data_IF_704792134603
#
_entry.id   IF_704792134603
#
_cell.length_a   1.000
_cell.length_b   1.000
_cell.length_c   1.000
_cell.angle_alpha   90.00
_cell.angle_beta   90.00
_cell.angle_gamma   90.00
#
_symmetry.space_group_name_H-M   'P 1'
#
loop_
_entity.id
_entity.type
_entity.pdbx_description
1 polymer ?
#
# COMPACT_ATOMS: atom_id res chain seq x y z
N UNK A 1 -11.14 4.09 58.00
CA UNK A 1 -9.94 3.34 56.74
C UNK A 1 -10.68 2.78 55.58
N UNK A 2 -11.98 3.31 55.52
CA UNK A 2 -13.15 2.26 54.92
C UNK A 2 -14.13 2.64 53.96
N UNK A 3 -13.74 3.93 53.15
CA UNK A 3 -14.31 4.89 51.87
C UNK A 3 -13.90 4.14 50.83
N UNK A 4 -12.88 3.36 50.49
CA UNK A 4 -12.64 2.75 49.50
C UNK A 4 -13.20 1.62 49.05
N UNK A 5 -13.99 0.81 49.79
CA UNK A 5 -14.52 -0.29 49.14
C UNK A 5 -15.99 -0.31 48.56
N UNK A 6 -16.54 1.20 49.43
CA UNK A 6 -17.79 1.41 48.64
C UNK A 6 -18.20 1.93 47.29
N UNK A 7 -16.79 2.54 46.60
CA UNK A 7 -16.80 3.25 45.25
C UNK A 7 -16.95 2.47 44.35
N UNK A 8 -16.15 1.26 44.37
CA UNK A 8 -16.06 -0.02 43.21
C UNK A 8 -17.65 -0.55 42.67
N UNK A 9 -18.88 -0.54 43.23
CA UNK A 9 -19.48 -1.40 43.03
C UNK A 9 -20.55 -0.33 41.83
N UNK A 10 -20.73 1.14 41.93
CA UNK A 10 -21.26 2.03 41.52
C UNK A 10 -20.78 2.21 40.31
N UNK A 11 -19.48 2.19 39.36
CA UNK A 11 -18.65 2.67 38.48
C UNK A 11 -19.12 1.60 37.42
N UNK A 12 -19.45 0.57 37.82
CA UNK A 12 -19.75 -0.75 37.50
C UNK A 12 -21.32 -1.08 37.03
N UNK A 13 -22.24 -0.82 37.61
CA UNK A 13 -23.32 -0.71 37.53
C UNK A 13 -23.98 0.12 35.68
N UNK A 14 -24.73 -0.64 35.08
CA UNK A 14 -25.68 0.01 34.08
C UNK A 14 -26.29 0.88 34.64
N UNK A 15 -27.25 0.12 35.43
CA UNK A 15 -28.51 1.36 36.17
C UNK A 15 -28.26 1.82 37.08
N UNK A 16 -27.32 3.46 37.36
CA UNK A 16 -26.81 4.24 38.02
C UNK A 16 -28.21 4.70 39.04
N UNK A 17 -29.05 4.66 38.54
CA UNK A 17 -30.41 5.12 39.20
C UNK A 17 -30.92 4.23 40.10
N UNK A 18 -31.02 2.90 40.17
CA UNK A 18 -31.44 2.05 41.17
C UNK A 18 -30.13 1.71 41.95
N UNK A 19 -29.30 2.44 41.91
CA UNK A 19 -27.66 2.03 42.57
C UNK A 19 -28.35 3.03 44.03
N UNK A 20 -27.61 1.84 45.38
CA UNK A 20 -27.87 2.00 46.60
C UNK A 20 -26.65 3.15 46.97
N UNK A 21 -26.72 4.26 46.33
CA UNK A 21 -25.23 5.02 46.62
C UNK A 21 -25.58 6.50 46.70
N UNK A 22 -25.11 7.18 47.53
CA UNK A 22 -24.91 8.77 47.83
C UNK A 22 -25.01 9.39 46.57
N UNK A 23 -25.99 10.40 46.01
CA UNK A 23 -26.47 10.84 44.57
C UNK A 23 -24.87 11.34 44.55
N UNK A 24 -24.42 12.06 45.41
CA UNK A 24 -22.67 12.53 44.89
C UNK A 24 -22.24 11.55 43.96
N UNK A 25 -22.20 10.52 44.82
CA UNK A 25 -21.70 9.34 43.91
C UNK A 25 -22.00 8.34 42.69
N UNK A 26 -23.39 8.86 42.89
CA UNK A 26 -24.03 8.69 41.65
C UNK A 26 -23.75 9.62 40.12
N UNK A 27 -23.93 10.89 41.07
CA UNK A 27 -22.86 11.81 39.41
C UNK A 27 -21.45 11.45 39.31
N UNK A 28 -20.27 11.12 40.29
CA UNK A 28 -19.12 10.79 39.91
C UNK A 28 -19.30 9.87 39.12
N UNK A 29 -19.79 8.68 39.34
CA UNK A 29 -20.28 7.14 38.22
C UNK A 29 -20.61 7.73 36.84
N UNK A 30 -21.43 8.49 36.96
CA UNK A 30 -22.20 9.13 35.63
C UNK A 30 -20.45 9.37 34.66
N UNK A 31 -20.14 10.67 34.93
CA UNK A 31 -19.08 10.85 35.01
C UNK A 31 -18.26 10.20 34.12
N UNK A 32 -17.34 9.60 35.13
CA UNK A 32 -16.59 7.96 34.70
C UNK A 32 -16.91 7.12 34.10
N UNK A 33 -18.21 6.94 33.55
CA UNK A 33 -18.81 5.91 32.68
C UNK A 33 -18.90 6.59 31.15
N UNK A 34 -19.39 7.71 31.31
CA UNK A 34 -19.77 8.43 30.05
C UNK A 34 -18.23 8.72 29.56
N UNK A 35 -16.57 9.21 30.09
CA UNK A 35 -15.88 9.33 29.50
C UNK A 35 -14.98 7.51 29.39
N UNK A 36 -15.32 6.84 29.78
CA UNK A 36 -14.49 5.20 29.86
C UNK A 36 -14.16 5.33 28.41
N UNK A 37 -14.88 5.60 27.56
CA UNK A 37 -14.72 5.42 26.20
C UNK A 37 -13.58 6.01 25.38
N UNK A 38 -13.49 7.20 25.70
CA UNK A 38 -12.48 8.03 25.70
C UNK A 38 -11.05 8.31 26.54
N UNK A 39 -11.33 7.10 27.14
CA UNK A 39 -9.67 6.80 27.70
C UNK A 39 -8.48 6.51 27.00
N UNK A 40 -7.47 7.27 27.10
CA UNK A 40 -6.40 7.07 26.54
C UNK A 40 -5.31 5.69 26.45
N UNK A 41 -5.88 4.88 27.58
CA UNK A 41 -6.05 3.20 27.09
C UNK A 41 -6.58 2.89 26.16
N UNK A 42 -7.89 2.92 25.33
CA UNK A 42 -8.38 2.82 24.24
C UNK A 42 -7.74 2.93 22.95
N UNK A 43 -7.18 4.70 22.98
CA UNK A 43 -6.68 5.26 21.79
C UNK A 43 -5.24 5.02 21.97
N UNK A 44 -3.99 5.16 22.51
CA UNK A 44 -2.96 4.65 22.40
C UNK A 44 -3.03 3.54 22.62
N UNK A 45 -1.76 2.97 21.26
CA UNK A 45 -1.38 1.89 20.78
C UNK A 45 -0.69 1.56 22.37
N UNK A 46 -0.98 0.08 22.96
CA UNK A 46 -0.53 -0.33 23.98
C UNK A 46 0.90 -0.20 23.17
N UNK A 47 2.21 -0.16 24.14
CA UNK A 47 3.57 -0.73 23.91
C UNK A 47 3.72 -2.06 23.76
N UNK A 48 3.43 -2.20 22.36
CA UNK A 48 4.00 -3.80 22.28
C UNK A 48 4.68 -4.76 22.65
N UNK A 49 4.51 -5.26 23.52
CA UNK A 49 5.48 -6.27 24.30
C UNK A 49 6.58 -6.75 23.63
N UNK A 50 7.97 -7.43 23.98
CA UNK A 50 8.70 -7.89 23.11
C UNK A 50 8.21 -8.91 22.11
N UNK A 51 8.65 -9.15 20.76
CA UNK A 51 7.94 -9.92 19.95
C UNK A 51 8.22 -11.32 20.19
N UNK A 52 6.90 -12.04 19.70
CA UNK A 52 7.27 -13.62 20.41
C UNK A 52 8.35 -14.22 19.92
N UNK A 53 8.54 -15.19 20.42
CA UNK A 53 10.16 -15.70 19.68
C UNK A 53 9.54 -16.44 18.43
N UNK A 54 9.39 -16.49 17.81
CA UNK A 54 9.22 -16.72 16.49
C UNK A 54 9.60 -15.89 15.48
N UNK A 55 8.93 -14.71 15.67
CA UNK A 55 9.50 -13.40 15.31
C UNK A 55 10.93 -13.15 14.71
N UNK A 56 11.10 -12.49 13.51
CA UNK A 56 12.60 -12.24 13.16
C UNK A 56 12.96 -11.03 12.40
N UNK A 57 12.90 -9.82 12.97
CA UNK A 57 13.38 -8.47 12.71
C UNK A 57 13.37 -8.72 11.26
N UNK A 58 12.95 -7.90 10.29
CA UNK A 58 13.05 -7.91 8.60
C UNK A 58 13.87 -7.09 8.38
N UNK A 59 14.83 -6.22 9.24
CA UNK A 59 15.73 -5.13 9.16
C UNK A 59 17.11 -5.85 9.20
N UNK A 60 17.06 -6.64 9.95
CA UNK A 60 18.51 -7.42 10.68
C UNK A 60 18.72 -8.96 10.99
N UNK A 61 17.32 -9.02 10.32
CA UNK A 61 16.78 -11.42 10.59
C UNK A 61 17.33 -11.65 11.77
N UNK A 62 17.90 -10.75 12.84
CA UNK A 62 18.02 -11.06 14.50
C UNK A 62 16.48 -11.30 15.30
N UNK A 63 16.19 -12.14 15.91
CA UNK A 63 14.77 -12.56 17.10
C UNK A 63 15.39 -11.56 17.76
N UNK A 64 14.15 -11.46 18.96
CA UNK A 64 13.73 -10.56 19.81
C UNK A 64 13.40 -8.97 20.22
N UNK A 65 13.41 -8.47 18.83
CA UNK A 65 12.52 -6.63 18.64
C UNK A 65 12.22 -6.95 17.45
N UNK A 66 11.14 -5.64 17.43
CA UNK A 66 10.29 -5.35 16.07
C UNK A 66 11.13 -4.45 15.44
N UNK A 67 10.47 -4.90 13.95
CA UNK A 67 11.50 -3.56 12.83
C UNK A 67 11.67 -2.38 13.28
N UNK A 68 10.77 -1.93 14.37
CA UNK A 68 10.38 -0.45 14.60
C UNK A 68 11.63 -0.32 15.65
N UNK A 69 12.13 -1.06 16.41
CA UNK A 69 12.52 -1.03 17.32
C UNK A 69 14.61 -2.00 17.29
N UNK A 70 14.80 -1.69 15.68
CA UNK A 70 15.87 -2.28 15.50
C UNK A 70 17.06 -1.76 15.69
N UNK A 71 18.06 -2.15 16.46
CA UNK A 71 19.46 -2.03 17.13
C UNK A 71 20.34 -0.93 15.65
N UNK A 72 20.03 -1.55 14.66
CA UNK A 72 20.72 -1.24 12.86
C UNK A 72 19.66 -0.44 11.77
N UNK A 73 19.24 0.86 12.97
CA UNK A 73 18.23 1.25 12.76
C UNK A 73 19.05 2.78 11.78
N UNK A 74 20.50 3.12 12.40
CA UNK A 74 20.84 4.71 12.42
C UNK A 74 22.53 3.60 11.37
N UNK A 75 22.35 2.66 11.35
CA UNK A 75 23.78 2.35 10.59
C UNK A 75 23.44 2.46 9.29
N UNK A 76 24.04 3.50 8.19
CA UNK A 76 23.80 3.64 6.83
C UNK A 76 24.26 2.50 6.29
N UNK A 77 25.74 1.86 6.78
CA UNK A 77 26.16 1.06 6.25
C UNK A 77 25.67 -0.42 6.15
N UNK A 78 24.23 -0.72 6.63
CA UNK A 78 23.85 -1.83 7.39
C UNK A 78 22.97 -2.29 5.88
N UNK A 79 23.31 -3.63 5.02
CA UNK A 79 22.57 -3.81 4.42
C UNK A 79 21.00 -4.52 4.72
N UNK A 80 20.38 -4.58 4.67
CA UNK A 80 19.50 -5.87 4.87
C UNK A 80 19.49 -6.69 4.51
N UNK A 81 18.99 -7.78 5.52
CA UNK A 81 18.70 -9.30 4.94
C UNK A 81 18.15 -9.71 4.08
N UNK A 82 17.90 -9.80 2.47
CA UNK A 82 16.66 -9.79 1.81
C UNK A 82 16.94 -11.58 1.88
N UNK A 83 15.52 -11.57 2.93
CA UNK A 83 14.54 -12.82 2.88
C UNK A 83 13.67 -12.93 1.57
N UNK A 84 14.49 -14.37 0.56
CA UNK A 84 13.92 -14.93 -0.64
C UNK A 84 12.62 -15.33 -0.42
N UNK A 85 11.85 -14.61 -0.99
CA UNK A 85 10.57 -15.48 -0.83
C UNK A 85 9.86 -16.10 -1.94
N UNK A 86 9.11 -17.11 -1.37
CA UNK A 86 8.54 -18.43 -2.22
C UNK A 86 7.50 -17.91 -3.63
N UNK A 87 7.27 -18.23 -4.65
CA UNK A 87 6.70 -17.80 -5.57
C UNK A 87 5.29 -18.04 -5.26
N UNK A 88 4.36 -17.92 -4.83
CA UNK A 88 2.81 -18.40 -4.34
C UNK A 88 2.34 -17.79 -5.47
N UNK A 89 1.42 -18.49 -6.45
CA UNK A 89 0.20 -17.77 -7.30
C UNK A 89 0.87 -17.45 -8.67
N UNK A 90 2.23 -17.64 -9.09
CA UNK A 90 2.77 -17.25 -10.19
C UNK A 90 2.86 -18.59 -10.96
N UNK A 91 2.57 -19.00 -12.22
CA UNK A 91 2.73 -19.71 -13.08
C UNK A 91 3.94 -19.98 -13.74
N UNK A 92 5.03 -21.06 -13.83
CA UNK A 92 6.01 -20.88 -14.20
C UNK A 92 6.67 -20.62 -15.81
N UNK A 93 5.55 -20.53 -16.25
CA UNK A 93 5.98 -20.05 -17.32
C UNK A 93 6.32 -18.72 -18.07
N UNK A 94 5.64 -17.45 -16.67
CA UNK A 94 6.23 -16.26 -16.41
C UNK A 94 7.33 -16.33 -15.68
N UNK A 95 7.83 -17.49 -15.78
CA UNK A 95 9.45 -16.83 -14.30
C UNK A 95 10.79 -17.26 -15.17
N UNK A 96 11.53 -16.89 -14.97
CA UNK A 96 13.16 -16.99 -15.33
C UNK A 96 14.07 -17.68 -14.76
N UNK A 97 14.45 -18.81 -15.13
CA UNK A 97 15.56 -19.95 -13.82
C UNK A 97 16.89 -19.01 -13.93
N UNK A 98 17.06 -18.45 -12.30
CA UNK A 98 18.30 -17.82 -12.31
C UNK A 98 19.13 -18.63 -11.09
N UNK A 99 20.84 -18.36 -11.61
CA UNK A 99 21.27 -19.14 -11.11
C UNK A 99 21.86 -18.41 -9.31
N UNK A 100 21.61 -17.31 -9.24
CA UNK A 100 22.13 -16.40 -8.40
C UNK A 100 21.05 -15.96 -7.78
N UNK A 101 21.22 -16.55 -6.11
CA UNK A 101 20.19 -16.38 -5.22
C UNK A 101 19.92 -14.47 -4.80
N UNK A 102 21.36 -13.75 -4.93
CA UNK A 102 21.58 -12.07 -4.76
C UNK A 102 20.66 -11.88 -5.79
N UNK A 103 20.49 -12.47 -7.09
CA UNK A 103 19.18 -11.26 -8.13
C UNK A 103 18.72 -10.72 -8.04
N UNK A 104 18.69 -9.00 -8.07
CA UNK A 104 17.15 -8.45 -7.58
C UNK A 104 15.73 -8.85 -8.28
N UNK A 105 14.79 -9.40 -7.17
CA UNK A 105 13.62 -10.12 -7.32
C UNK A 105 13.65 -11.59 -7.74
N UNK A 106 14.46 -12.14 -7.08
CA UNK A 106 14.77 -13.91 -6.88
C UNK A 106 13.85 -14.38 -6.50
N UNK A 107 12.98 -15.23 -6.33
CA UNK A 107 12.24 -16.09 -5.69
C UNK A 107 12.35 -17.51 -5.55
N UNK A 108 11.85 -18.01 -4.69
CA UNK A 108 12.36 -19.61 -4.70
C UNK A 108 10.98 -20.48 -5.58
N UNK A 109 11.21 -21.02 -6.80
CA UNK A 109 9.93 -21.67 -7.11
C UNK A 109 9.63 -23.07 -5.84
N UNK A 110 8.66 -23.63 -6.58
CA UNK A 110 8.14 -24.98 -5.59
C UNK A 110 9.16 -25.69 -6.35
N UNK A 111 9.89 -25.77 -6.86
CA UNK A 111 11.06 -26.83 -7.67
C UNK A 111 12.32 -26.88 -7.07
N UNK A 112 12.32 -25.74 -6.13
CA UNK A 112 13.49 -25.60 -5.17
C UNK A 112 14.55 -24.57 -5.78
N UNK A 113 14.57 -24.27 -7.27
CA UNK A 113 15.08 -23.10 -8.07
C UNK A 113 14.42 -22.02 -7.88
N UNK A 114 15.88 -20.88 -8.13
CA UNK A 114 15.60 -19.70 -8.18
C UNK A 114 14.72 -18.97 -9.47
N UNK A 115 14.13 -18.11 -8.93
CA UNK A 115 13.43 -17.67 -10.53
C UNK A 115 12.83 -15.93 -10.48
N UNK A 116 12.47 -15.65 -11.29
CA UNK A 116 12.14 -13.69 -11.44
C UNK A 116 11.39 -13.84 -12.49
N UNK A 117 10.14 -13.56 -12.14
CA UNK A 117 9.39 -13.01 -13.54
C UNK A 117 9.88 -12.54 -14.12
N UNK A 118 9.59 -12.75 -15.65
CA UNK A 118 9.94 -12.26 -16.80
C UNK A 118 9.84 -10.79 -17.18
N UNK A 119 8.40 -10.31 -16.54
CA UNK A 119 7.87 -8.94 -16.56
C UNK A 119 8.97 -8.00 -15.48
N UNK A 120 9.39 -8.64 -14.70
CA UNK A 120 10.07 -7.95 -13.74
C UNK A 120 11.75 -7.51 -13.80
N UNK A 121 12.04 -8.71 -14.47
CA UNK A 121 13.49 -9.03 -15.36
C UNK A 121 13.96 -7.96 -16.71
N UNK A 122 12.64 -7.51 -17.32
CA UNK A 122 12.37 -6.83 -18.15
C UNK A 122 12.66 -5.25 -17.69
N UNK A 123 11.51 -5.45 -16.77
CA UNK A 123 11.57 -4.01 -15.61
C UNK A 123 12.86 -3.62 -15.50
N UNK A 124 13.52 -4.24 -14.81
CA UNK A 124 14.98 -3.91 -14.37
C UNK A 124 16.26 -3.66 -15.56
N UNK A 125 15.92 -4.68 -16.74
CA UNK A 125 16.72 -4.63 -17.53
C UNK A 125 16.31 -3.23 -18.34
N UNK A 126 14.81 -2.33 -18.48
CA UNK A 126 14.73 -1.30 -18.91
C UNK A 126 15.11 -0.01 -18.05
N UNK A 127 15.59 -0.18 -16.85
CA UNK A 127 15.86 1.34 -16.30
C UNK A 127 15.12 2.20 -16.05
N UNK A 128 15.22 2.33 -14.94
CA UNK A 128 13.86 3.17 -14.19
C UNK A 128 14.33 4.56 -14.75
N UNK A 129 13.27 5.46 -15.65
CA UNK A 129 13.29 6.71 -16.32
C UNK A 129 12.64 7.57 -15.39
N UNK A 130 12.92 8.22 -14.12
CA UNK A 130 12.21 9.09 -13.55
C UNK A 130 11.87 10.46 -14.37
N UNK A 131 10.09 10.66 -14.84
CA UNK A 131 9.93 11.75 -15.76
C UNK A 131 9.13 12.18 -14.74
N UNK A 132 9.65 13.59 -14.51
CA UNK A 132 9.54 14.59 -13.35
C UNK A 132 7.51 14.79 -13.66
N UNK A 133 7.15 14.90 -13.21
CA UNK A 133 5.39 15.61 -13.21
C UNK A 133 5.49 17.18 -13.84
N UNK A 134 6.40 17.92 -14.07
CA UNK A 134 6.30 19.10 -14.29
C UNK A 134 7.14 19.16 -16.05
N UNK A 135 7.77 18.24 -16.42
CA UNK A 135 8.49 18.47 -17.83
C UNK A 135 7.03 18.26 -18.61
N UNK A 136 6.46 18.87 -19.71
CA UNK A 136 5.70 18.71 -20.98
C UNK A 136 5.71 17.36 -21.47
N UNK A 137 4.88 16.96 -21.40
CA UNK A 137 4.65 15.56 -22.07
C UNK A 137 5.25 15.66 -23.13
N UNK A 138 6.30 15.10 -23.67
CA UNK A 138 7.44 14.93 -24.68
C UNK A 138 6.12 13.95 -25.62
N UNK A 139 5.86 13.95 -26.59
CA UNK A 139 4.85 13.13 -27.24
C UNK A 139 4.87 12.07 -27.59
N UNK A 140 4.27 10.72 -26.39
CA UNK A 140 4.93 9.59 -25.92
C UNK A 140 4.91 9.10 -27.46
N UNK A 141 6.51 8.69 -27.67
CA UNK A 141 6.43 7.72 -28.35
C UNK A 141 5.96 6.03 -27.64
N UNK A 142 4.46 6.67 -28.31
CA UNK A 142 3.64 5.12 -28.46
C UNK A 142 4.60 4.48 -29.94
N UNK A 143 4.71 3.17 -29.56
CA UNK A 143 5.65 2.13 -30.47
C UNK A 143 4.93 2.05 -31.29
N UNK A 144 4.46 2.93 -32.45
CA UNK A 144 4.22 2.72 -33.77
C UNK A 144 5.67 3.14 -34.27
N UNK A 145 5.14 1.10 -34.73
CA UNK A 145 6.54 1.39 -35.94
C UNK A 145 6.47 2.69 -37.03
N UNK A 146 7.78 2.96 -37.70
CA UNK A 146 7.71 4.14 -38.86
C UNK A 146 6.82 3.41 -40.08
N UNK A 147 6.04 3.00 -39.95
CA UNK A 147 5.20 2.18 -40.94
C UNK A 147 3.66 1.50 -40.87
N UNK A 148 2.61 1.98 -39.48
CA UNK A 148 1.55 1.60 -39.82
C UNK A 148 0.76 2.75 -40.06
N UNK A 149 0.05 2.65 -41.71
CA UNK A 149 -0.59 3.83 -42.05
C UNK A 149 -1.50 4.43 -41.08
N UNK A 150 -1.58 5.65 -40.63
CA UNK A 150 -2.91 6.17 -40.07
C UNK A 150 -4.01 5.96 -39.79
N UNK A 151 -5.15 5.28 -39.55
CA UNK A 151 -6.38 4.52 -40.88
C UNK A 151 -7.64 5.55 -41.06
N UNK A 152 -8.02 6.04 -41.93
CA UNK A 152 -8.51 6.97 -42.96
C UNK A 152 -9.72 7.08 -42.01
N UNK A 153 -10.33 6.68 -40.43
CA UNK A 153 -11.21 6.89 -39.90
C UNK A 153 -10.81 8.20 -39.12
N UNK A 154 -9.60 8.40 -38.89
CA UNK A 154 -8.52 9.62 -37.53
C UNK A 154 -8.33 10.36 -38.49
N UNK A 155 -9.02 10.29 -39.87
CA UNK A 155 -8.59 11.80 -40.90
C UNK A 155 -9.38 12.52 -41.35
N UNK A 156 -9.79 14.22 -41.05
CA UNK A 156 -10.80 14.96 -41.82
C UNK A 156 -10.92 14.80 -43.14
N UNK A 157 -11.69 14.37 -43.78
CA UNK A 157 -12.51 14.29 -45.48
C UNK A 157 -12.17 15.61 -46.06
N UNK A 158 -11.93 16.96 -44.86
CA UNK A 158 -11.96 18.13 -45.48
C UNK A 158 -10.44 18.46 -45.52
N UNK A 159 -9.46 18.67 -44.81
CA UNK A 159 -7.89 18.86 -44.44
C UNK A 159 -7.14 17.86 -44.99
N UNK A 160 -7.62 16.60 -45.11
CA UNK A 160 -6.83 15.14 -45.13
C UNK A 160 -6.15 15.05 -44.03
N UNK A 161 -6.04 15.72 -42.93
CA UNK A 161 -4.73 15.54 -41.81
C UNK A 161 -5.68 15.09 -40.43
N UNK A 162 -4.69 14.85 -39.43
CA UNK A 162 -5.66 14.01 -38.56
C UNK A 162 -6.42 15.11 -37.49
N UNK A 163 -7.88 14.37 -37.24
CA UNK A 163 -8.75 15.19 -36.69
C UNK A 163 -8.42 16.29 -35.49
N UNK A 164 -8.70 17.33 -35.56
CA UNK A 164 -8.25 18.41 -34.52
C UNK A 164 -9.81 18.95 -34.00
N UNK A 165 -9.91 18.25 -32.93
CA UNK A 165 -11.26 18.99 -32.33
C UNK A 165 -12.29 18.47 -32.98
N UNK A 166 -12.92 17.19 -32.94
CA UNK A 166 -13.79 16.25 -33.66
C UNK A 166 -15.03 16.85 -33.88
N UNK A 167 -15.89 17.22 -34.73
CA UNK A 167 -16.92 17.44 -34.52
C UNK A 167 -17.84 16.79 -35.41
N UNK A 168 -18.78 16.09 -34.83
CA UNK A 168 -19.83 15.19 -35.47
C UNK A 168 -20.98 15.59 -36.38
N UNK A 169 -21.38 15.32 -37.95
CA UNK A 169 -22.23 16.16 -38.79
C UNK A 169 -23.61 15.17 -38.57
N UNK A 170 -24.82 15.82 -37.68
CA UNK A 170 -25.34 15.35 -37.31
C UNK A 170 -26.46 14.86 -38.25
N UNK A 171 -26.19 15.33 -39.68
CA UNK A 171 -27.61 14.71 -40.76
C UNK A 171 -26.73 13.49 -41.14
N UNK A 172 -25.57 12.92 -40.99
CA UNK A 172 -24.65 11.73 -41.88
C UNK A 172 -23.59 11.36 -40.78
N UNK A 173 -23.74 11.57 -39.67
CA UNK A 173 -22.31 11.05 -38.39
C UNK A 173 -20.83 10.89 -38.87
N UNK A 174 -20.58 11.95 -40.00
CA UNK A 174 -18.87 11.97 -40.42
C UNK A 174 -18.59 13.10 -39.41
N UNK A 175 -16.98 12.68 -38.95
CA UNK A 175 -16.25 13.54 -37.99
C UNK A 175 -15.45 14.52 -38.52
N UNK A 176 -14.98 15.80 -38.28
CA UNK A 176 -14.32 16.81 -39.22
C UNK A 176 -13.71 17.43 -37.78
N UNK A 177 -12.62 18.52 -38.63
CA UNK A 177 -11.93 19.22 -37.66
C UNK A 177 -13.18 20.64 -37.23
N UNK A 178 -13.07 20.53 -36.00
CA UNK A 178 -14.41 22.14 -35.69
C UNK A 178 -14.13 23.21 -36.72
N UNK A 179 -12.79 23.58 -37.14
CA UNK A 179 -12.39 24.63 -38.27
C UNK A 179 -12.60 24.47 -39.52
N UNK A 180 -12.84 23.26 -40.14
CA UNK A 180 -12.98 22.76 -40.90
C UNK A 180 -14.32 22.52 -41.82
#
# INVERSE_FOLDING_TARGET
SDVCVKYLPVTQTANLAEANAAEEDKIKAMMIQSCREYDPVSYLKKPLGPPPPSYTCFRCGKPGHYIKNCPTKGDKNFEPVRRIRKSTGIPRSFMVEVNDPNTKGAMLTSSGKYAIPIINAEAYARGKKEKPPFLPEEPSSSSSSPGDPIPDELLCLICKDLLTDAAVIPCCGNSYCDEC
#
